data_IF_233133902481
#
_entry.id   IF_233133902481
#
_cell.length_a   1.000
_cell.length_b   1.000
_cell.length_c   1.000
_cell.angle_alpha   90.00
_cell.angle_beta   90.00
_cell.angle_gamma   90.00
#
_symmetry.space_group_name_H-M   'P 1'
#
loop_
_entity.id
_entity.type
_entity.pdbx_description
1 polymer ?
#
# COMPACT_ATOMS: atom_id res chain seq x y z
N UNK A 1 29.99 -4.50 30.45
CA UNK A 1 29.80 -4.26 29.27
C UNK A 1 30.05 -3.12 28.45
N UNK A 2 31.08 -2.84 27.55
CA UNK A 2 31.00 -2.02 26.83
C UNK A 2 30.22 -1.00 26.26
N UNK A 3 30.42 0.13 26.57
CA UNK A 3 29.19 0.99 25.71
C UNK A 3 29.43 0.92 24.00
N UNK A 4 30.37 0.31 23.40
CA UNK A 4 29.89 -0.02 21.94
C UNK A 4 28.86 -1.31 22.09
N UNK A 5 29.25 -2.31 23.20
CA UNK A 5 28.50 -3.72 22.69
C UNK A 5 27.17 -3.50 23.18
N UNK A 6 26.56 -1.91 24.06
CA UNK A 6 25.05 -1.56 24.29
C UNK A 6 24.66 -1.36 23.12
N UNK A 7 25.49 -0.42 22.47
CA UNK A 7 25.27 0.60 21.24
C UNK A 7 24.72 -0.59 19.74
N UNK A 8 25.59 -1.97 19.96
CA UNK A 8 25.58 -2.72 18.61
C UNK A 8 24.16 -3.40 19.07
N UNK A 9 24.08 -3.68 20.53
CA UNK A 9 22.75 -4.45 20.83
C UNK A 9 21.89 -3.71 20.46
N UNK A 10 21.59 -2.58 20.74
CA UNK A 10 20.47 -1.35 20.48
C UNK A 10 20.35 -1.32 18.82
N UNK A 11 21.61 -1.74 17.64
CA UNK A 11 21.57 -1.66 16.57
C UNK A 11 20.49 -2.54 16.23
N UNK A 12 20.64 -3.15 16.81
CA UNK A 12 20.44 -5.03 15.89
C UNK A 12 18.81 -5.00 16.24
N UNK A 13 18.17 -4.44 18.00
CA UNK A 13 16.69 -4.47 17.82
C UNK A 13 15.93 -3.56 17.24
N UNK A 14 17.05 -2.46 16.79
CA UNK A 14 16.38 -0.91 15.80
C UNK A 14 16.35 -1.90 14.04
N UNK A 15 17.22 -2.64 13.70
CA UNK A 15 17.18 -2.98 12.50
C UNK A 15 15.71 -4.44 12.37
N UNK A 16 15.45 -5.55 13.35
CA UNK A 16 14.46 -6.34 13.57
C UNK A 16 13.45 -5.85 13.75
N UNK A 17 13.35 -4.77 14.18
CA UNK A 17 11.95 -3.85 14.89
C UNK A 17 11.59 -3.12 13.20
N UNK A 18 12.33 -2.92 12.60
CA UNK A 18 12.47 -2.27 11.30
C UNK A 18 12.16 -3.15 9.98
N UNK A 19 11.98 -4.69 10.26
CA UNK A 19 12.08 -5.92 9.42
C UNK A 19 10.67 -5.89 9.02
N UNK A 20 9.73 -6.21 10.47
CA UNK A 20 8.90 -6.24 11.25
C UNK A 20 7.95 -5.61 10.66
N UNK A 21 8.23 -4.18 11.20
CA UNK A 21 7.39 -3.08 10.42
C UNK A 21 7.31 -2.82 8.25
N UNK A 22 8.32 -3.41 8.00
CA UNK A 22 8.43 -3.52 6.44
C UNK A 22 7.36 -4.82 6.15
N UNK A 23 7.61 -5.72 6.52
CA UNK A 23 6.26 -7.05 6.85
C UNK A 23 5.14 -6.44 6.98
N UNK A 24 4.38 -5.96 8.07
CA UNK A 24 3.61 -4.99 8.19
C UNK A 24 3.16 -4.09 7.11
N UNK A 25 3.99 -3.59 6.66
CA UNK A 25 3.66 -2.62 5.81
C UNK A 25 3.17 -3.64 4.46
N UNK A 26 3.98 -4.57 4.15
CA UNK A 26 3.70 -5.33 2.79
C UNK A 26 2.09 -5.91 2.57
N UNK A 27 2.02 -6.44 4.40
CA UNK A 27 0.38 -6.98 3.87
C UNK A 27 -0.53 -6.20 4.13
N UNK A 28 -0.33 -4.59 4.29
CA UNK A 28 -1.15 -4.00 4.18
C UNK A 28 -1.36 -3.34 2.74
N UNK A 29 -0.08 -3.09 1.92
CA UNK A 29 -0.31 -3.26 0.55
C UNK A 29 -1.32 -3.77 0.11
N UNK A 30 -1.16 -5.20 0.52
CA UNK A 30 -1.55 -6.19 -0.43
C UNK A 30 -3.02 -5.93 -0.33
N UNK A 31 -3.24 -5.78 1.38
CA UNK A 31 -4.92 -5.79 1.51
C UNK A 31 -5.68 -4.62 1.04
N UNK A 32 -5.04 -3.14 0.78
CA UNK A 32 -5.54 -2.50 0.11
C UNK A 32 -5.39 -2.58 -0.96
N UNK A 33 -4.91 -3.48 -1.42
CA UNK A 33 -5.12 -3.55 -3.29
C UNK A 33 -6.00 -4.63 -3.83
N UNK A 34 -5.93 -5.08 -2.66
CA UNK A 34 -7.35 -6.37 -2.73
C UNK A 34 -8.61 -5.40 -2.50
N UNK A 35 -8.60 -4.74 -1.40
CA UNK A 35 -10.05 -3.69 -1.60
C UNK A 35 -10.20 -2.91 -2.55
N UNK A 36 -9.16 -2.29 -2.97
CA UNK A 36 -8.70 -1.14 -4.57
C UNK A 36 -9.88 -2.11 -5.44
N UNK A 37 -9.57 -3.53 -5.76
CA UNK A 37 -9.88 -4.88 -6.81
C UNK A 37 -11.37 -4.80 -6.91
N UNK A 38 -11.90 -4.81 -5.28
CA UNK A 38 -12.98 -5.29 -5.41
C UNK A 38 -13.60 -4.07 -5.14
N UNK A 39 -13.46 -2.80 -5.01
CA UNK A 39 -14.34 -1.70 -4.88
C UNK A 39 -14.39 -1.18 -6.24
N UNK A 40 -13.06 -1.16 -7.79
CA UNK A 40 -13.69 -1.21 -8.87
C UNK A 40 -14.38 -2.54 -9.25
N UNK A 41 -14.59 -3.92 -8.95
CA UNK A 41 -15.45 -4.41 -9.39
C UNK A 41 -16.94 -4.53 -9.06
N UNK A 42 -16.97 -3.31 -7.77
CA UNK A 42 -18.46 -3.70 -7.17
C UNK A 42 -18.77 -2.21 -7.86
N UNK A 43 -18.14 -1.43 -8.43
CA UNK A 43 -18.61 0.40 -9.17
C UNK A 43 -18.89 -0.51 -10.56
N UNK A 44 -18.19 -1.27 -11.21
CA UNK A 44 -18.04 -2.03 -12.08
C UNK A 44 -19.61 -2.51 -12.34
N UNK A 45 -19.80 -3.29 -11.56
CA UNK A 45 -21.67 -4.11 -11.37
C UNK A 45 -23.24 -3.05 -11.33
N UNK A 46 -22.17 -1.96 -10.91
CA UNK A 46 -23.32 -0.93 -10.99
C UNK A 46 -23.16 0.29 -12.22
N UNK A 47 -22.78 0.22 -12.63
CA UNK A 47 -22.26 0.87 -13.59
C UNK A 47 -21.77 2.42 -13.56
N UNK A 48 -21.33 2.36 -11.94
CA UNK A 48 -20.96 4.04 -11.38
C UNK A 48 -19.51 3.52 -11.63
N UNK A 49 -18.29 4.99 -11.66
CA UNK A 49 -17.54 5.25 -11.13
C UNK A 49 -17.16 4.72 -9.99
N UNK A 50 -15.51 4.60 -10.00
CA UNK A 50 -14.73 4.58 -8.24
C UNK A 50 -15.59 6.16 -7.96
N UNK A 51 -14.78 7.00 -8.25
CA UNK A 51 -14.82 8.69 -8.09
C UNK A 51 -16.22 8.92 -7.72
N UNK A 52 -17.29 8.53 -8.49
CA UNK A 52 -18.71 8.63 -7.94
C UNK A 52 -18.82 8.17 -7.13
N UNK A 53 -18.50 6.77 -7.00
CA UNK A 53 -18.92 5.85 -5.54
C UNK A 53 -18.31 6.13 -4.11
N UNK A 54 -17.15 7.06 -4.40
CA UNK A 54 -16.47 7.14 -3.01
C UNK A 54 -16.88 8.72 -2.85
N UNK A 55 -17.52 9.46 -3.15
CA UNK A 55 -17.74 10.66 -3.20
C UNK A 55 -16.59 11.66 -3.50
N UNK A 56 -15.39 11.12 -3.92
CA UNK A 56 -13.97 11.68 -3.97
C UNK A 56 -12.81 11.54 -2.85
N UNK A 57 -13.50 10.48 -1.64
CA UNK A 57 -13.12 10.41 -0.50
C UNK A 57 -11.41 9.30 -1.02
N UNK A 58 -11.53 8.47 -1.95
CA UNK A 58 -10.51 7.69 -2.63
C UNK A 58 -10.56 7.31 -4.05
N UNK A 59 -9.37 7.89 -4.29
CA UNK A 59 -8.85 8.30 -5.69
C UNK A 59 -8.30 6.83 -6.41
N UNK A 60 -8.58 5.60 -6.42
CA UNK A 60 -7.73 5.01 -7.51
C UNK A 60 -6.94 5.34 -8.24
N UNK A 61 -5.76 5.64 -8.24
CA UNK A 61 -4.97 5.79 -9.72
C UNK A 61 -5.05 4.53 -10.59
N UNK A 62 -5.86 4.20 -11.61
CA UNK A 62 -5.72 3.16 -12.48
C UNK A 62 -3.84 2.66 -12.66
N UNK A 63 -3.98 1.37 -12.58
CA UNK A 63 -2.95 0.37 -12.54
C UNK A 63 -2.17 0.77 -14.03
N UNK A 64 -3.27 1.58 -15.01
CA UNK A 64 -2.66 1.83 -16.59
C UNK A 64 -1.55 2.84 -16.51
N UNK A 65 -0.36 2.14 -16.60
CA UNK A 65 0.73 2.38 -16.97
C UNK A 65 0.30 3.23 -18.67
N UNK A 66 0.46 4.29 -18.75
CA UNK A 66 0.28 5.79 -19.78
C UNK A 66 -0.26 4.84 -20.65
N UNK A 67 -1.10 4.95 -21.39
CA UNK A 67 -1.99 5.24 -22.79
C UNK A 67 -1.57 5.99 -23.34
N UNK A 68 -0.39 5.95 -24.23
CA UNK A 68 -0.01 6.87 -25.42
C UNK A 68 -0.87 7.17 -26.10
N UNK A 69 -1.81 8.21 -26.67
CA UNK A 69 -3.06 8.66 -27.04
C UNK A 69 -2.35 8.82 -28.41
N UNK A 70 -3.29 7.75 -29.34
CA UNK A 70 -2.87 7.68 -30.67
C UNK A 70 -3.17 9.12 -31.22
N UNK A 71 -2.24 9.05 -32.09
CA UNK A 71 -2.39 10.51 -32.85
C UNK A 71 -2.16 9.77 -34.74
#
# INVERSE_FOLDING_TARGET
MSDIAKLVDRLSELDEALKMIKEQKKKIDEEIKMKEEELIQYCGQQGVDVETATEGKYNIKPLSGRRLKQS
#
